data_IF_784491567978
#
_entry.id   IF_784491567978
#
_cell.length_a   1.000
_cell.length_b   1.000
_cell.length_c   1.000
_cell.angle_alpha   90.00
_cell.angle_beta   90.00
_cell.angle_gamma   90.00
#
_symmetry.space_group_name_H-M   'P 1'
#
loop_
_entity.id
_entity.type
_entity.pdbx_description
1 polymer ?
#
# COMPACT_ATOMS: atom_id res chain seq x y z
N UNK A 1 -0.04 2.98 -15.92
CA UNK A 1 -1.42 2.60 -16.40
C UNK A 1 -1.98 2.22 -17.28
N UNK A 2 -2.63 1.29 -17.52
CA UNK A 2 -3.18 0.41 -19.06
C UNK A 2 -3.51 1.07 -20.19
N UNK A 3 -4.48 2.52 -19.71
CA UNK A 3 -5.33 3.34 -20.74
C UNK A 3 -4.18 4.38 -20.77
N UNK A 4 -2.88 4.59 -20.84
CA UNK A 4 -2.07 5.33 -21.46
C UNK A 4 -0.66 4.82 -21.66
N UNK A 5 0.20 5.74 -22.98
CA UNK A 5 1.71 5.65 -22.94
C UNK A 5 2.76 6.06 -21.99
N UNK A 6 2.11 6.16 -20.45
CA UNK A 6 2.97 7.09 -19.18
C UNK A 6 3.61 6.10 -18.69
N UNK A 7 4.35 6.04 -18.34
CA UNK A 7 5.15 5.71 -16.92
C UNK A 7 4.73 6.16 -15.80
N UNK A 8 4.75 5.50 -14.49
CA UNK A 8 4.42 5.97 -13.84
C UNK A 8 5.18 5.14 -12.28
N UNK A 9 5.46 6.65 -11.36
CA UNK A 9 6.34 5.55 -10.10
C UNK A 9 5.91 6.14 -9.27
N UNK A 10 5.57 5.69 -8.19
CA UNK A 10 5.10 5.94 -6.78
C UNK A 10 6.02 6.44 -5.71
N UNK A 11 6.28 7.08 -4.80
CA UNK A 11 7.49 7.40 -4.20
C UNK A 11 6.53 7.44 -2.91
N UNK A 12 7.03 6.84 -1.61
CA UNK A 12 6.89 7.10 -0.37
C UNK A 12 7.29 8.17 -0.07
N UNK A 13 6.50 9.12 0.72
CA UNK A 13 7.30 11.08 0.58
C UNK A 13 6.44 11.44 1.99
N UNK A 14 6.60 12.41 2.60
CA UNK A 14 5.72 13.64 3.35
C UNK A 14 5.64 14.72 2.79
N UNK A 15 4.21 15.32 3.03
CA UNK A 15 3.78 16.53 2.87
C UNK A 15 4.73 17.42 2.85
N UNK A 16 5.11 18.48 1.78
CA UNK A 16 5.93 19.61 2.36
C UNK A 16 4.78 20.55 3.15
N UNK A 17 5.20 21.21 4.34
CA UNK A 17 4.44 22.75 4.46
C UNK A 17 3.69 22.01 5.58
N UNK A 18 3.72 20.55 6.02
CA UNK A 18 2.96 20.10 7.04
C UNK A 18 3.52 19.62 8.35
N UNK A 19 3.06 19.57 9.44
CA UNK A 19 3.95 18.99 10.57
C UNK A 19 4.69 17.65 10.16
N UNK A 20 5.29 17.37 11.47
CA UNK A 20 6.15 16.16 10.46
C UNK A 20 5.56 15.02 10.92
N UNK A 21 4.91 15.06 12.08
CA UNK A 21 4.10 13.86 12.69
C UNK A 21 2.83 14.03 11.59
N UNK A 22 2.52 11.98 11.09
CA UNK A 22 1.51 12.27 10.19
C UNK A 22 1.34 12.49 9.45
N UNK A 23 2.19 12.90 8.49
CA UNK A 23 2.02 13.61 6.92
C UNK A 23 2.18 12.74 6.46
N UNK A 24 2.82 11.78 6.35
CA UNK A 24 3.04 10.50 5.08
C UNK A 24 2.10 10.93 4.06
N UNK A 25 2.71 10.54 2.94
CA UNK A 25 2.11 10.37 1.56
C UNK A 25 2.19 9.62 0.46
N UNK A 26 1.72 8.81 -0.51
CA UNK A 26 2.25 8.68 -1.83
C UNK A 26 2.35 9.60 -2.68
N UNK A 27 3.44 9.68 -2.94
CA UNK A 27 3.88 11.04 -4.20
C UNK A 27 4.10 9.83 -5.13
N UNK A 28 3.77 10.59 -6.47
CA UNK A 28 3.41 10.04 -8.30
C UNK A 28 4.40 11.25 -8.84
N UNK A 29 6.08 10.21 -9.44
CA UNK A 29 6.08 11.18 -10.75
C UNK A 29 6.05 9.76 -12.57
N UNK A 30 5.99 10.85 -13.01
CA UNK A 30 5.29 10.48 -14.12
C UNK A 30 6.42 10.79 -15.54
N UNK A 31 7.05 9.96 -16.43
CA UNK A 31 7.58 10.01 -17.67
C UNK A 31 7.06 9.75 -18.81
N UNK A 32 7.12 10.41 -19.71
CA UNK A 32 6.33 10.35 -21.23
C UNK A 32 7.21 9.52 -21.53
N UNK A 33 6.84 8.14 -21.92
CA UNK A 33 7.78 6.97 -22.91
C UNK A 33 8.85 6.82 -22.72
N UNK A 34 10.07 7.21 -21.92
CA UNK A 34 11.44 6.95 -22.03
C UNK A 34 12.13 6.99 -20.50
N UNK A 35 11.72 6.81 -19.56
CA UNK A 35 11.64 5.89 -18.14
C UNK A 35 13.23 7.45 -17.54
N UNK A 36 13.42 7.90 -18.52
CA UNK A 36 14.68 9.21 -18.02
C UNK A 36 14.00 10.31 -17.50
N UNK A 37 13.27 10.59 -17.90
CA UNK A 37 12.28 12.20 -17.77
C UNK A 37 11.23 11.96 -16.87
N UNK A 38 11.12 12.80 -15.89
CA UNK A 38 10.45 12.15 -14.91
C UNK A 38 9.69 13.89 -14.55
N UNK A 39 8.53 13.98 -14.42
CA UNK A 39 7.21 15.22 -13.63
C UNK A 39 6.60 14.97 -12.10
N UNK A 40 7.17 15.35 -11.18
CA UNK A 40 6.37 15.45 -10.15
C UNK A 40 5.05 15.97 -10.46
N UNK A 41 3.84 15.12 -9.93
CA UNK A 41 3.10 15.08 -9.93
C UNK A 41 2.08 15.47 -8.14
N UNK A 42 0.69 15.82 -8.55
CA UNK A 42 0.30 16.04 -6.77
C UNK A 42 0.23 14.77 -6.54
N UNK A 43 0.56 13.81 -4.85
CA UNK A 43 0.25 12.59 -4.49
C UNK A 43 -1.17 12.23 -4.57
N UNK A 44 -1.08 10.88 -4.87
CA UNK A 44 -2.36 10.13 -4.97
C UNK A 44 -3.13 9.76 -3.69
N UNK A 45 -2.22 10.14 -2.77
CA UNK A 45 -3.16 9.07 -1.25
C UNK A 45 -2.19 10.11 -0.35
N UNK A 46 -2.85 10.97 0.05
CA UNK A 46 -2.59 11.41 1.48
C UNK A 46 -3.38 11.82 2.85
N UNK A 47 -3.54 10.84 3.61
CA UNK A 47 -4.55 10.53 4.29
C UNK A 47 -4.62 11.52 5.87
N UNK A 48 -3.20 12.15 6.06
CA UNK A 48 -2.93 12.77 7.36
C UNK A 48 -3.37 12.03 8.85
N UNK A 49 -2.87 10.60 8.67
CA UNK A 49 -2.94 9.77 10.17
C UNK A 49 -1.64 8.82 9.46
N UNK A 50 -1.26 8.28 8.77
CA UNK A 50 -0.19 7.81 9.13
C UNK A 50 1.21 8.69 9.08
N UNK A 51 2.07 8.20 9.51
CA UNK A 51 3.78 8.97 9.79
C UNK A 51 4.33 8.32 8.06
N UNK A 52 4.16 7.24 8.48
CA UNK A 52 5.25 6.49 6.97
C UNK A 52 5.04 5.49 6.23
N UNK A 53 4.01 5.65 5.33
CA UNK A 53 3.78 4.91 3.70
C UNK A 53 4.79 4.35 2.84
N UNK A 54 5.10 2.80 3.23
CA UNK A 54 6.33 2.38 2.27
C UNK A 54 6.31 1.54 1.53
N UNK A 55 6.98 1.08 0.88
CA UNK A 55 7.04 0.35 -0.58
C UNK A 55 5.72 0.12 -1.15
N UNK A 56 5.31 1.50 -1.51
CA UNK A 56 4.17 1.24 -2.07
C UNK A 56 4.01 0.18 -3.74
N UNK A 57 3.46 0.13 -4.07
CA UNK A 57 2.56 -1.17 -5.10
C UNK A 57 1.61 -0.51 -5.63
N UNK A 58 1.10 -0.24 -6.86
CA UNK A 58 -0.07 0.11 -7.76
C UNK A 58 -0.47 -1.04 -8.79
N UNK A 59 -1.49 -1.99 -7.57
CA UNK A 59 -2.36 -2.99 -9.38
C UNK A 59 -3.41 -2.39 -9.55
N UNK A 60 -3.14 -2.67 -10.88
CA UNK A 60 -5.08 -2.83 -11.51
C UNK A 60 -5.33 -3.92 -12.02
N UNK A 61 -6.65 -3.86 -11.48
CA UNK A 61 -6.98 -5.06 -11.30
C UNK A 61 -9.08 -5.32 -11.57
N UNK A 62 -9.75 -5.71 -12.14
CA UNK A 62 -10.73 -6.09 -12.31
C UNK A 62 -11.10 -4.57 -12.03
N UNK A 63 -10.66 -3.60 -13.38
CA UNK A 63 -11.51 -2.08 -13.73
C UNK A 63 -11.62 -1.28 -12.13
N UNK A 64 -10.34 -1.46 -11.44
CA UNK A 64 -9.86 -0.36 -10.22
C UNK A 64 -8.56 -0.74 -10.21
N UNK A 65 -8.06 0.59 -9.08
CA UNK A 65 -6.61 0.92 -8.84
C UNK A 65 -6.27 0.39 -7.41
N UNK A 66 -5.46 -0.45 -7.39
CA UNK A 66 -5.69 -0.65 -5.79
C UNK A 66 -3.92 -0.16 -5.11
N UNK A 67 -4.02 0.82 -4.50
CA UNK A 67 -3.02 1.52 -3.66
C UNK A 67 -2.31 0.45 -2.34
N UNK A 68 -1.28 0.02 -2.75
CA UNK A 68 -0.46 -1.11 -1.31
C UNK A 68 0.62 -0.29 -0.83
N UNK A 69 0.71 -0.02 0.43
CA UNK A 69 1.90 0.32 0.99
C UNK A 69 1.84 -0.22 2.76
N UNK A 70 3.53 -0.33 3.02
CA UNK A 70 3.32 -1.20 4.42
C UNK A 70 3.60 0.20 5.19
N UNK A 71 3.20 -0.41 6.16
CA UNK A 71 3.19 0.95 7.36
C UNK A 71 3.52 0.09 8.59
N UNK A 72 4.01 0.96 10.23
CA UNK A 72 3.77 0.47 11.58
C UNK A 72 2.98 0.54 11.98
N UNK A 73 2.35 0.32 12.85
CA UNK A 73 1.21 0.56 14.12
C UNK A 73 1.63 1.71 14.88
N UNK A 74 3.37 1.59 15.18
CA UNK A 74 3.53 2.79 15.69
C UNK A 74 3.53 4.69 15.10
N UNK A 75 3.30 4.35 13.47
CA UNK A 75 3.08 5.43 12.62
C UNK A 75 1.93 5.68 12.30
N UNK A 76 0.75 5.51 13.18
CA UNK A 76 -0.66 5.81 13.32
C UNK A 76 -0.80 6.88 14.11
N UNK A 77 -1.63 7.94 13.36
CA UNK A 77 -2.11 9.05 14.48
C UNK A 77 -3.26 8.51 15.42
N UNK A 78 -2.82 8.66 17.08
CA UNK A 78 -3.81 7.62 17.84
C UNK A 78 -5.58 7.66 17.62
N UNK A 79 -5.83 8.88 17.32
CA UNK A 79 -7.03 9.35 17.27
C UNK A 79 -7.65 8.37 16.39
N UNK A 80 -7.23 8.51 14.92
CA UNK A 80 -7.52 7.38 13.89
C UNK A 80 -7.32 6.00 14.42
N UNK A 81 -6.31 5.57 14.64
CA UNK A 81 -6.40 4.27 15.30
C UNK A 81 -6.96 3.97 16.17
N UNK A 82 -7.70 4.71 17.08
CA UNK A 82 -9.14 4.15 17.55
C UNK A 82 -10.43 4.46 16.79
N UNK A 83 -10.21 5.41 15.92
CA UNK A 83 -11.40 4.80 14.76
C UNK A 83 -11.25 4.07 13.75
N UNK A 84 -10.56 3.54 13.54
CA UNK A 84 -10.26 2.56 12.39
C UNK A 84 -10.10 0.99 13.46
N UNK A 85 -10.42 0.72 14.33
CA UNK A 85 -10.54 -0.41 15.36
C UNK A 85 -8.79 -0.97 15.59
N UNK A 86 -8.08 -0.04 15.58
CA UNK A 86 -6.54 0.08 16.60
C UNK A 86 -6.04 0.19 15.39
N UNK A 87 -4.34 0.52 16.04
CA UNK A 87 -3.41 0.43 14.86
C UNK A 87 -2.16 -1.35 15.01
N UNK A 88 -2.28 -0.92 13.21
CA UNK A 88 -2.23 -2.20 12.61
C UNK A 88 -0.44 -1.88 11.83
N UNK A 89 0.31 -2.68 11.81
CA UNK A 89 1.58 -2.80 10.90
C UNK A 89 1.43 -4.05 10.23
N UNK A 90 2.01 -3.96 8.87
CA UNK A 90 2.13 -4.87 7.90
C UNK A 90 1.63 -4.05 6.67
N UNK A 91 1.03 -5.36 5.97
CA UNK A 91 0.13 -4.56 4.54
C UNK A 91 -1.26 -3.84 4.67
N UNK A 92 -0.93 -2.67 4.31
CA UNK A 92 -2.39 -2.03 3.85
C UNK A 92 -2.65 -1.53 2.23
N UNK A 93 -3.89 -1.14 1.74
CA UNK A 93 -4.22 -1.11 0.49
C UNK A 93 -5.44 -0.15 0.53
N UNK A 94 -5.51 0.54 -0.13
CA UNK A 94 -6.35 1.44 -0.45
C UNK A 94 -7.18 1.49 -2.41
N UNK A 95 -8.14 1.50 -2.90
CA UNK A 95 -8.41 1.13 -3.59
C UNK A 95 -9.47 2.62 -4.30
N UNK A 96 -9.13 2.81 -5.86
CA UNK A 96 -10.11 4.00 -6.28
C UNK A 96 -10.18 3.53 -7.49
N UNK A 97 -11.20 3.94 -8.66
CA UNK A 97 -12.08 3.70 -10.03
C UNK A 97 -10.89 4.23 -10.86
N UNK A 98 -10.02 5.25 -10.42
CA UNK A 98 -8.73 5.09 -11.09
C UNK A 98 -7.56 5.77 -10.68
N UNK A 99 -6.45 6.05 -11.61
CA UNK A 99 -5.43 6.36 -10.70
C UNK A 99 -5.12 7.32 -10.01
N UNK A 100 -5.64 8.46 -10.13
CA UNK A 100 -6.00 9.75 -9.43
C UNK A 100 -7.13 10.30 -8.87
N UNK A 101 -7.91 9.35 -8.64
CA UNK A 101 -9.27 9.26 -8.00
C UNK A 101 -9.32 9.55 -6.44
N UNK A 102 -10.14 9.42 -5.95
CA UNK A 102 -10.62 9.49 -4.52
C UNK A 102 -10.20 7.55 -4.09
N UNK A 103 -9.18 7.68 -3.38
CA UNK A 103 -9.15 6.53 -2.44
C UNK A 103 -9.93 6.26 -1.57
N UNK A 104 -10.48 4.84 -1.30
CA UNK A 104 -10.81 4.26 -0.03
C UNK A 104 -10.45 2.89 0.26
N UNK A 105 -10.27 2.93 2.09
CA UNK A 105 -10.19 1.71 2.36
C UNK A 105 -10.86 0.30 1.83
N UNK A 106 -9.83 -0.20 1.51
CA UNK A 106 -10.21 -1.93 1.73
C UNK A 106 -10.42 -2.35 3.02
N UNK A 107 -11.25 -3.12 3.20
CA UNK A 107 -11.81 -4.24 4.26
C UNK A 107 -12.04 -3.30 5.34
N UNK A 108 -12.74 -2.42 4.79
CA UNK A 108 -13.45 -1.30 5.62
C UNK A 108 -12.11 -0.08 6.58
N UNK A 109 -11.26 -0.51 7.02
CA UNK A 109 -10.20 -0.04 7.67
C UNK A 109 -8.89 -0.03 6.88
N UNK A 110 -8.21 -0.33 5.95
CA UNK A 110 -7.61 -0.06 4.80
C UNK A 110 -6.07 -1.04 5.45
N UNK A 111 -6.58 -2.08 6.32
CA UNK A 111 -5.48 -3.40 6.95
C UNK A 111 -5.65 -4.70 5.75
N UNK A 112 -4.96 -5.12 5.23
CA UNK A 112 -4.69 -6.42 4.69
C UNK A 112 -3.62 -7.77 5.05
N UNK A 113 -2.74 -7.44 5.64
CA UNK A 113 -2.22 -8.01 6.40
C UNK A 113 -1.88 -7.10 7.93
N UNK A 114 -1.86 -7.69 9.32
CA UNK A 114 -1.58 -7.07 10.43
C UNK A 114 -0.07 -7.79 10.76
N UNK A 115 0.15 -7.40 11.93
CA UNK A 115 1.49 -7.77 12.94
C UNK A 115 1.15 -9.02 13.03
N UNK A 116 -0.06 -10.10 13.29
CA UNK A 116 -0.01 -11.08 13.25
C UNK A 116 0.29 -12.28 12.31
N UNK A 117 0.60 -11.59 10.92
CA UNK A 117 1.03 -12.26 10.13
C UNK A 117 2.44 -12.15 9.67
N UNK A 118 3.36 -11.84 10.67
CA UNK A 118 4.65 -11.45 10.73
C UNK A 118 5.31 -11.36 9.57
N UNK A 119 4.62 -10.84 8.88
CA UNK A 119 5.16 -10.37 7.68
C UNK A 119 5.65 -8.58 7.70
N UNK A 120 6.00 -8.08 6.59
CA UNK A 120 6.45 -6.60 6.07
C UNK A 120 6.94 -6.32 4.63
N UNK A 121 7.09 -5.52 4.52
CA UNK A 121 7.30 -5.19 3.02
C UNK A 121 6.99 -6.09 2.07
N UNK A 122 5.16 -6.41 2.34
CA UNK A 122 4.95 -7.62 1.37
C UNK A 122 4.87 -6.95 -0.11
N UNK A 123 5.32 -7.25 -1.33
CA UNK A 123 4.67 -7.65 -2.19
C UNK A 123 3.93 -8.16 -3.02
N UNK A 124 2.81 -7.99 -3.87
CA UNK A 124 1.75 -8.73 -4.40
C UNK A 124 2.37 -9.23 -6.10
N UNK A 125 2.00 -10.34 -6.33
CA UNK A 125 2.82 -10.86 -7.53
C UNK A 125 1.29 -11.93 -8.52
N UNK A 126 0.78 -11.34 -9.50
CA UNK A 126 -0.15 -11.81 -10.57
C UNK A 126 -0.14 -13.33 -10.56
N UNK A 127 -0.76 -13.94 -10.45
CA UNK A 127 -0.65 -15.56 -10.58
C UNK A 127 -1.54 -15.93 -11.91
N UNK A 128 -1.72 -17.02 -12.24
CA UNK A 128 -2.47 -17.34 -13.71
C UNK A 128 -3.45 -16.90 -14.04
N UNK A 129 -4.44 -16.84 -12.78
CA UNK A 129 -6.00 -17.13 -12.04
C UNK A 129 -6.79 -16.45 -11.62
N UNK A 130 -6.22 -14.79 -12.02
CA UNK A 130 -6.66 -13.48 -10.86
C UNK A 130 -6.25 -13.39 -9.29
N UNK A 131 -6.16 -14.83 -9.37
CA UNK A 131 -5.09 -14.61 -7.49
C UNK A 131 -3.86 -13.74 -7.38
N UNK A 132 -2.99 -13.85 -6.15
CA UNK A 132 -2.03 -12.84 -6.16
C UNK A 132 -1.44 -13.68 -4.83
N UNK A 133 -0.18 -13.67 -5.29
CA UNK A 133 1.48 -14.60 -4.59
C UNK A 133 1.72 -13.21 -3.27
N UNK A 134 1.55 -12.93 -2.30
CA UNK A 134 1.99 -11.86 -1.27
C UNK A 134 3.42 -12.57 -1.27
N UNK A 135 4.61 -11.71 -1.48
CA UNK A 135 5.57 -12.57 -0.72
C UNK A 135 6.23 -10.90 0.21
N UNK A 136 6.61 -11.38 1.67
CA UNK A 136 7.44 -10.47 2.27
C UNK A 136 8.54 -10.99 3.49
N UNK A 137 8.76 -9.54 3.85
CA UNK A 137 10.07 -10.52 5.22
C UNK A 137 9.46 -10.75 6.31
N UNK A 138 9.70 -11.83 6.42
CA UNK A 138 9.17 -12.63 7.96
C UNK A 138 10.12 -11.68 9.39
N UNK A 139 8.96 -11.69 10.00
CA UNK A 139 9.07 -10.79 11.48
C UNK A 139 8.78 -11.61 12.63
N UNK A 140 9.77 -11.49 13.67
CA UNK A 140 9.28 -11.89 15.11
C UNK A 140 7.62 -11.48 15.41
N UNK A 141 6.78 -11.92 16.28
CA UNK A 141 5.77 -11.22 16.71
C UNK A 141 6.13 -10.21 17.66
N UNK A 142 7.26 -9.75 18.40
CA UNK A 142 8.09 -8.12 18.98
C UNK A 142 8.07 -7.53 17.69
N UNK A 143 7.96 -7.69 16.26
CA UNK A 143 8.32 -7.43 15.43
C UNK A 143 10.05 -7.10 14.78
N UNK A 144 10.29 -8.32 15.15
CA UNK A 144 11.87 -7.69 14.79
C UNK A 144 12.50 -8.61 13.19
N UNK A 145 12.99 -8.31 12.44
CA UNK A 145 13.35 -9.07 11.38
C UNK A 145 14.42 -10.12 11.40
N UNK A 146 13.36 -11.03 10.86
CA UNK A 146 13.94 -12.24 10.62
C UNK A 146 15.35 -12.82 9.73
N UNK A 147 15.44 -11.97 8.36
CA UNK A 147 16.71 -12.09 7.47
C UNK A 147 16.08 -12.77 6.14
N UNK A 148 14.90 -13.70 6.50
CA UNK A 148 14.24 -14.48 5.45
C UNK A 148 12.68 -14.07 4.69
N UNK A 149 12.75 -14.35 3.64
CA UNK A 149 11.37 -14.19 2.93
C UNK A 149 10.60 -15.36 3.45
N UNK A 150 9.20 -15.08 3.35
CA UNK A 150 8.00 -15.41 3.59
C UNK A 150 8.07 -16.76 2.52
N UNK A 151 7.41 -18.03 2.85
CA UNK A 151 6.61 -18.36 1.97
C UNK A 151 5.41 -17.79 0.65
N UNK A 152 5.06 -17.97 -0.42
CA UNK A 152 3.75 -17.50 -0.49
C UNK A 152 2.82 -17.50 -0.40
N UNK A 153 2.21 -16.56 -0.28
CA UNK A 153 1.10 -15.97 0.83
C UNK A 153 -0.37 -16.06 -0.54
N UNK A 154 -1.22 -16.71 -0.52
CA UNK A 154 -2.26 -16.51 -1.51
C UNK A 154 -3.31 -15.41 -0.80
N UNK A 155 -3.29 -14.21 -2.52
CA UNK A 155 -4.16 -13.36 -1.72
C UNK A 155 -5.65 -13.21 -2.82
N UNK A 156 -6.60 -12.64 -2.33
CA UNK A 156 -7.67 -12.79 -3.48
C UNK A 156 -8.33 -11.08 -3.32
N UNK A 157 -8.28 -11.01 -4.13
CA UNK A 157 -9.34 -9.24 -4.83
C UNK A 157 -10.34 -9.54 -5.14
N UNK A 158 -11.24 -9.23 -4.14
CA UNK A 158 -12.68 -9.18 -4.20
C UNK A 158 -13.41 -7.62 -3.93
N UNK A 159 -13.50 -6.80 -5.04
CA UNK A 159 -14.01 -5.88 -4.85
C UNK A 159 -13.22 -4.30 -3.52
N UNK A 160 -14.12 -4.29 -3.03
CA UNK A 160 -13.81 -3.84 -1.43
C UNK A 160 -12.63 -4.42 -0.63
N UNK A 161 -12.80 -5.50 -0.89
CA UNK A 161 -12.09 -6.79 0.05
C UNK A 161 -10.55 -7.58 -0.34
N UNK A 162 -9.78 -7.42 0.58
CA UNK A 162 -8.59 -8.37 0.03
C UNK A 162 -8.42 -9.23 1.44
N UNK A 163 -8.51 -10.43 1.16
CA UNK A 163 -8.15 -11.75 2.36
C UNK A 163 -7.58 -12.79 1.86
N UNK A 164 -6.59 -13.83 2.52
CA UNK A 164 -5.90 -14.72 2.51
C UNK A 164 -6.83 -15.82 1.99
N UNK A 165 -6.35 -16.94 0.93
CA UNK A 165 -6.97 -18.11 0.48
C UNK A 165 -6.33 -19.07 0.66
N UNK A 166 -7.10 -20.23 2.12
CA UNK A 166 -6.24 -21.07 1.91
C UNK A 166 -6.19 -22.34 0.37
#
# INVERSE_FOLDING_TARGET
DPDSDNYYMTISARLKGKQREYNGCVAIVKSQKDLFHWKILPPILAPGFYDEMETTQVIFHAGKVYLFFSTHARNYKPDFARYSGGAFGGLHCYFSSNLFGQYKPVNGNGVVLANEDEMYDVRLILSKDNDFFGIGWLRTKEGRYIGKMSAPLKLRIDGDRIFKVD
#
